data_IF_065289381737
#
_entry.id   IF_065289381737
#
_cell.length_a   1.000
_cell.length_b   1.000
_cell.length_c   1.000
_cell.angle_alpha   90.00
_cell.angle_beta   90.00
_cell.angle_gamma   90.00
#
_symmetry.space_group_name_H-M   'P 1'
#
loop_
_entity.id
_entity.type
_entity.pdbx_description
1 polymer ?
#
# COMPACT_ATOMS: atom_id res chain seq x y z
N UNK A 1 13.99 14.41 7.74
CA UNK A 1 14.20 13.60 7.07
C UNK A 1 13.99 12.20 7.72
N UNK A 2 12.79 10.99 7.38
CA UNK A 2 12.41 9.95 8.41
C UNK A 2 13.07 8.90 7.47
N UNK A 3 13.93 7.92 8.29
CA UNK A 3 14.47 6.90 7.72
C UNK A 3 13.34 5.69 7.25
N UNK A 4 13.47 5.38 5.92
CA UNK A 4 12.37 4.34 5.46
C UNK A 4 12.93 3.10 5.40
N UNK A 5 11.65 2.47 5.73
CA UNK A 5 11.43 0.86 6.73
C UNK A 5 11.47 0.27 5.31
N UNK A 6 12.69 -0.83 4.66
CA UNK A 6 12.65 -1.27 3.93
C UNK A 6 11.77 -2.38 4.22
N UNK A 7 11.32 -3.24 2.81
CA UNK A 7 10.37 -4.32 3.10
C UNK A 7 11.34 -5.81 2.39
N UNK A 8 12.07 -6.62 3.33
CA UNK A 8 12.71 -7.35 3.31
C UNK A 8 12.64 -8.61 2.24
N UNK A 9 13.69 -9.60 2.03
CA UNK A 9 12.75 -10.89 1.79
C UNK A 9 12.83 -11.75 2.82
N UNK A 10 13.34 -11.58 4.13
CA UNK A 10 12.53 -12.09 5.45
C UNK A 10 10.74 -11.89 5.51
N UNK A 11 10.81 -10.61 5.55
CA UNK A 11 9.42 -9.85 5.49
C UNK A 11 8.34 -10.87 4.35
N UNK A 12 9.12 -11.03 3.23
CA UNK A 12 8.23 -11.77 2.38
C UNK A 12 7.30 -12.88 3.04
N UNK A 13 7.66 -13.73 3.69
CA UNK A 13 7.19 -14.50 4.25
C UNK A 13 6.40 -14.73 5.33
N UNK A 14 6.51 -13.90 6.31
CA UNK A 14 5.80 -13.26 7.54
C UNK A 14 5.13 -12.26 7.51
N UNK A 15 4.65 -11.17 6.62
CA UNK A 15 4.20 -10.32 6.49
C UNK A 15 2.76 -10.30 5.88
N UNK A 16 2.23 -9.72 5.99
CA UNK A 16 0.70 -9.70 5.63
C UNK A 16 0.93 -8.24 4.14
N UNK A 17 0.34 -8.32 3.23
CA UNK A 17 0.63 -6.90 2.84
C UNK A 17 -0.73 -6.23 1.97
N UNK A 18 -0.93 -5.37 2.50
CA UNK A 18 -2.38 -4.57 2.55
C UNK A 18 -2.13 -3.72 1.13
N UNK A 19 -3.44 -4.00 0.11
CA UNK A 19 -3.83 -3.44 -0.88
C UNK A 19 -5.02 -2.61 -0.76
N UNK A 20 -4.82 -1.16 -1.63
CA UNK A 20 -6.24 -0.47 -1.09
C UNK A 20 -7.23 -0.99 -2.18
N UNK A 21 -8.35 -0.45 -1.86
CA UNK A 21 -9.27 -0.62 -2.72
C UNK A 21 -9.73 0.04 -3.75
N UNK A 22 -8.97 0.33 -4.79
CA UNK A 22 -9.35 1.57 -5.72
C UNK A 22 -9.42 1.06 -6.96
N UNK A 23 -9.52 -0.37 -7.95
CA UNK A 23 -10.50 -1.03 -8.78
C UNK A 23 -10.39 -2.30 -8.16
N UNK A 24 -11.45 -2.67 -7.41
CA UNK A 24 -11.82 -4.20 -6.49
C UNK A 24 -11.68 -5.39 -7.56
N UNK A 25 -12.10 -5.21 -9.04
CA UNK A 25 -11.98 -6.42 -10.15
C UNK A 25 -10.39 -6.72 -10.39
N UNK A 26 -9.91 -5.36 -10.79
CA UNK A 26 -8.60 -5.35 -11.26
C UNK A 26 -7.46 -5.93 -9.75
N UNK A 27 -7.59 -5.59 -8.91
CA UNK A 27 -6.67 -5.83 -8.26
C UNK A 27 -7.12 -7.26 -7.26
N UNK A 28 -8.26 -7.89 -7.47
CA UNK A 28 -8.34 -9.01 -7.05
C UNK A 28 -7.67 -10.39 -7.97
N UNK A 29 -7.52 -9.74 -9.04
CA UNK A 29 -6.91 -10.44 -10.05
C UNK A 29 -5.46 -10.31 -9.64
N UNK A 30 -4.99 -9.34 -9.66
CA UNK A 30 -3.45 -8.83 -9.34
C UNK A 30 -3.15 -9.30 -7.54
N UNK A 31 -4.06 -9.25 -7.10
CA UNK A 31 -3.48 -9.85 -5.75
C UNK A 31 -3.33 -11.63 -5.71
N UNK A 32 -4.50 -12.48 -6.78
CA UNK A 32 -4.04 -13.91 -6.80
C UNK A 32 -2.91 -13.84 -7.56
N UNK A 33 -2.48 -13.37 -8.52
CA UNK A 33 -1.22 -13.70 -9.45
C UNK A 33 0.18 -13.42 -7.95
N UNK A 34 0.01 -12.09 -7.55
CA UNK A 34 0.86 -12.18 -5.98
C UNK A 34 1.21 -13.28 -4.86
N UNK A 35 -0.65 -14.18 -5.10
CA UNK A 35 -0.26 -14.82 -3.66
C UNK A 35 0.62 -15.83 -4.49
N UNK A 36 0.12 -16.32 -5.61
CA UNK A 36 0.57 -17.77 -6.70
C UNK A 36 2.16 -17.25 -6.57
N UNK A 37 3.07 -16.46 -6.71
CA UNK A 37 4.70 -16.14 -6.24
C UNK A 37 4.81 -16.01 -4.96
N UNK A 38 3.70 -16.37 -4.01
CA UNK A 38 4.09 -16.90 -2.48
C UNK A 38 4.26 -15.33 -1.75
N UNK A 39 3.23 -14.09 -2.27
CA UNK A 39 3.47 -13.13 -1.37
C UNK A 39 1.56 -13.17 -1.08
N UNK A 40 2.01 -13.04 0.74
CA UNK A 40 0.46 -12.93 1.86
C UNK A 40 -0.07 -11.64 1.22
N UNK A 41 -1.04 -11.33 0.06
CA UNK A 41 -1.73 -10.16 -0.45
C UNK A 41 -3.26 -9.95 -0.06
N UNK A 42 -3.92 -9.22 0.75
CA UNK A 42 -5.10 -8.82 1.16
C UNK A 42 -5.66 -7.91 0.22
N UNK A 43 -6.51 -8.23 -0.09
CA UNK A 43 -7.26 -6.48 -0.45
C UNK A 43 -8.27 -5.90 0.58
N UNK A 44 -7.77 -4.62 0.60
CA UNK A 44 -9.19 -3.67 1.47
C UNK A 44 -10.40 -3.98 1.07
N UNK A 45 -11.30 -4.19 2.06
CA UNK A 45 -12.61 -4.08 1.72
C UNK A 45 -13.84 -2.54 2.52
N UNK A 46 -13.09 -2.17 3.32
CA UNK A 46 -13.36 -1.28 4.53
C UNK A 46 -13.51 0.22 3.60
N UNK A 47 -14.99 0.57 3.62
CA UNK A 47 -15.54 1.18 3.03
C UNK A 47 -16.68 1.97 3.63
N UNK A 48 -17.12 3.14 3.27
CA UNK A 48 -18.04 4.02 4.40
C UNK A 48 -17.47 5.85 5.02
N UNK A 49 -18.36 5.80 5.94
CA UNK A 49 -17.81 7.26 6.27
C UNK A 49 -16.51 6.87 7.38
N UNK A 50 -16.20 5.51 8.14
CA UNK A 50 -14.89 6.09 8.96
C UNK A 50 -14.15 5.50 8.22
N UNK A 51 -13.74 5.32 6.72
CA UNK A 51 -12.65 5.30 6.28
C UNK A 51 -12.33 7.10 6.05
N UNK A 52 -12.99 7.86 5.78
CA UNK A 52 -13.11 9.04 5.34
C UNK A 52 -13.05 10.06 6.42
N UNK A 53 -13.63 9.66 7.46
CA UNK A 53 -12.96 10.54 9.03
C UNK A 53 -11.65 10.11 9.67
N UNK A 54 -11.34 8.94 8.95
CA UNK A 54 -10.20 8.26 9.43
C UNK A 54 -8.95 9.20 8.28
N UNK A 55 -9.10 9.32 7.05
CA UNK A 55 -8.30 10.07 6.03
C UNK A 55 -8.30 11.31 6.44
N UNK A 56 -9.20 12.26 6.66
CA UNK A 56 -9.41 14.10 7.15
C UNK A 56 -8.95 14.30 8.34
N UNK A 57 -8.54 12.98 8.94
CA UNK A 57 -7.89 13.31 10.39
C UNK A 57 -6.21 13.15 10.34
N UNK A 58 -5.89 12.37 9.51
CA UNK A 58 -4.54 12.05 9.10
C UNK A 58 -3.91 12.85 8.27
N UNK A 59 -4.66 12.99 7.21
CA UNK A 59 -4.31 13.19 5.77
C UNK A 59 -5.09 15.58 5.87
N UNK A 60 -4.08 16.13 5.28
CA UNK A 60 -4.89 17.75 4.87
C UNK A 60 -6.02 17.43 3.95
N UNK A 61 -7.02 18.60 4.10
CA UNK A 61 -7.84 18.44 3.05
C UNK A 61 -7.87 19.01 1.71
N UNK A 62 -6.71 19.47 1.37
CA UNK A 62 -6.10 20.31 -0.02
C UNK A 62 -5.54 19.09 -0.69
N UNK A 63 -5.40 17.42 -0.10
CA UNK A 63 -5.09 16.66 -1.26
C UNK A 63 -6.23 15.96 -1.86
N UNK A 64 -5.75 15.41 -3.30
CA UNK A 64 -6.86 15.09 -4.23
C UNK A 64 -7.78 13.53 -3.37
N UNK A 65 -8.88 13.87 -3.23
CA UNK A 65 -9.91 12.92 -2.76
C UNK A 65 -9.51 11.12 -2.75
N UNK A 66 -9.29 10.96 -3.66
CA UNK A 66 -8.92 9.08 -3.64
C UNK A 66 -7.45 9.00 -2.61
N UNK A 67 -6.33 10.12 -2.71
CA UNK A 67 -5.33 9.84 -1.83
C UNK A 67 -5.56 9.61 -0.25
N UNK A 68 -6.98 10.15 0.22
CA UNK A 68 -7.43 10.44 1.19
C UNK A 68 -7.91 9.11 1.80
N UNK A 69 -8.81 8.59 0.90
CA UNK A 69 -9.61 7.44 0.62
C UNK A 69 -8.62 6.54 1.01
N UNK A 70 -7.56 6.08 -0.22
CA UNK A 70 -6.39 4.93 0.29
C UNK A 70 -5.95 4.89 1.78
N UNK A 71 -5.22 6.52 1.89
CA UNK A 71 -4.96 6.48 3.25
C UNK A 71 -5.67 6.06 4.19
N UNK A 72 -6.75 6.47 4.62
CA UNK A 72 -7.65 6.54 4.95
C UNK A 72 -8.34 4.74 5.17
N UNK A 73 -8.13 4.06 4.24
CA UNK A 73 -8.74 2.61 4.18
C UNK A 73 -7.28 2.23 5.08
N UNK A 74 -6.03 2.16 4.94
CA UNK A 74 -4.98 1.87 5.50
C UNK A 74 -5.16 2.44 6.38
N UNK A 75 -5.26 3.23 7.25
CA UNK A 75 -5.13 3.56 8.97
C UNK A 75 -6.29 3.01 9.62
N UNK A 76 -7.21 2.95 8.85
CA UNK A 76 -8.59 2.63 9.35
C UNK A 76 -8.57 0.73 9.52
N UNK A 77 -7.86 0.39 8.41
CA UNK A 77 -7.95 -1.32 8.59
C UNK A 77 -6.77 -1.29 9.73
N UNK A 78 -5.55 -0.46 9.61
CA UNK A 78 -4.80 -1.15 10.85
C UNK A 78 -4.65 -0.68 12.40
N UNK A 79 -6.03 0.25 12.00
CA UNK A 79 -6.54 0.70 14.11
C UNK A 79 -7.61 -0.35 14.22
N UNK A 80 -8.25 -0.98 13.36
CA UNK A 80 -9.48 -2.04 13.51
C UNK A 80 -8.98 -3.43 14.14
N UNK A 81 -7.81 -3.58 14.76
CA UNK A 81 -7.24 -4.49 15.08
C UNK A 81 -7.46 -5.83 14.62
N UNK A 82 -7.67 -6.08 13.24
CA UNK A 82 -7.88 -7.21 12.26
C UNK A 82 -6.42 -7.68 11.73
N UNK A 83 -5.38 -7.10 11.63
CA UNK A 83 -4.32 -7.31 11.29
C UNK A 83 -2.74 -6.93 12.40
N UNK A 84 -2.04 -7.62 12.10
CA UNK A 84 -1.16 -7.31 12.99
C UNK A 84 0.02 -6.24 12.40
N UNK A 85 0.01 -5.12 13.22
CA UNK A 85 0.50 -4.01 12.14
C UNK A 85 2.24 -4.11 12.58
N UNK A 86 2.68 -4.96 13.57
CA UNK A 86 4.32 -5.50 13.37
C UNK A 86 4.47 -6.35 12.25
N UNK A 87 3.42 -6.94 11.85
CA UNK A 87 3.45 -8.22 11.21
C UNK A 87 2.65 -7.90 9.31
N UNK A 88 2.45 -6.36 9.55
CA UNK A 88 2.24 -5.98 7.78
C UNK A 88 2.54 -5.09 7.29
N UNK A 89 2.66 -5.37 6.25
CA UNK A 89 3.12 -4.06 5.06
C UNK A 89 2.24 -3.45 4.56
N UNK A 90 2.49 -2.26 3.84
CA UNK A 90 1.12 -1.52 2.80
C UNK A 90 2.10 -1.44 1.47
N UNK A 91 0.87 -1.66 0.92
CA UNK A 91 1.93 -1.33 -0.91
C UNK A 91 0.41 -0.45 -1.49
N UNK A 92 1.07 0.29 -2.29
CA UNK A 92 0.87 1.82 -3.06
C UNK A 92 1.48 1.70 -4.65
N UNK A 93 0.71 1.91 -5.28
CA UNK A 93 1.44 2.45 -6.79
C UNK A 93 1.78 3.62 -6.50
N UNK A 94 2.89 4.04 -7.34
CA UNK A 94 3.64 4.96 -7.74
C UNK A 94 4.28 5.48 -9.52
N UNK A 95 3.98 6.21 -9.52
CA UNK A 95 3.59 6.14 -11.39
C UNK A 95 5.28 7.36 -11.37
N UNK A 96 5.86 7.84 -10.57
CA UNK A 96 7.15 8.63 -10.87
C UNK A 96 6.97 9.74 -11.66
N UNK A 97 6.41 9.82 -11.50
CA UNK A 97 6.19 11.60 -12.40
C UNK A 97 5.66 12.38 -11.32
N UNK A 98 5.87 13.85 -11.67
CA UNK A 98 5.28 14.97 -11.28
C UNK A 98 4.27 15.31 -10.64
N UNK A 99 3.38 14.19 -10.89
CA UNK A 99 1.42 14.28 -10.57
C UNK A 99 1.02 14.15 -8.92
N UNK A 100 0.29 14.68 -8.58
CA UNK A 100 -0.21 14.39 -7.39
C UNK A 100 -0.59 12.74 -6.61
N UNK A 101 -0.56 11.89 -7.45
CA UNK A 101 -0.52 10.27 -7.08
C UNK A 101 0.98 9.84 -6.76
N UNK A 102 1.99 9.98 -7.42
CA UNK A 102 2.82 10.24 -7.32
C UNK A 102 3.76 10.20 -6.10
N UNK A 103 3.06 11.32 -5.47
CA UNK A 103 3.20 11.75 -3.62
C UNK A 103 2.43 10.74 -3.05
N UNK A 104 1.34 10.20 -2.87
CA UNK A 104 0.25 9.57 -2.31
C UNK A 104 1.18 8.63 -0.66
N UNK A 105 2.95 7.83 -1.76
CA UNK A 105 3.26 7.33 -0.72
C UNK A 105 4.15 8.22 0.29
N UNK A 106 4.36 9.21 -0.10
CA UNK A 106 4.86 10.51 0.52
C UNK A 106 4.26 10.60 1.84
N UNK A 107 2.63 11.17 1.56
CA UNK A 107 1.58 11.56 2.10
C UNK A 107 1.33 10.44 3.19
N UNK A 108 0.99 8.67 2.74
CA UNK A 108 1.07 7.75 3.29
C UNK A 108 1.65 7.91 4.95
N UNK A 109 2.79 7.62 4.30
CA UNK A 109 4.00 7.76 5.60
C UNK A 109 4.36 8.66 6.37
N UNK A 110 3.56 10.40 6.23
CA UNK A 110 3.35 10.98 6.96
C UNK A 110 2.15 11.35 7.72
N UNK A 111 1.52 10.66 7.11
CA UNK A 111 -0.03 10.17 8.16
C UNK A 111 -0.05 8.59 9.09
N UNK A 112 0.66 8.02 8.29
CA UNK A 112 1.45 6.48 9.62
C UNK A 112 2.56 7.18 11.16
N UNK A 113 3.27 7.80 10.31
CA UNK A 113 3.87 8.60 11.88
C UNK A 113 3.33 9.13 12.50
N UNK A 114 2.09 9.81 12.05
CA UNK A 114 0.98 10.89 12.93
C UNK A 114 -0.19 10.08 13.96
N UNK A 115 -0.60 8.56 13.40
CA UNK A 115 -1.04 7.60 13.57
C UNK A 115 -0.38 6.66 14.63
N UNK A 116 1.33 7.24 14.70
CA UNK A 116 1.86 6.28 15.86
C UNK A 116 2.67 4.71 14.93
N UNK A 117 2.24 4.57 13.88
CA UNK A 117 2.05 3.43 12.73
C UNK A 117 3.26 3.98 11.79
N UNK A 118 4.16 4.89 12.60
CA UNK A 118 5.36 5.10 11.54
C UNK A 118 6.30 4.42 11.26
N UNK A 119 6.81 2.53 11.94
CA UNK A 119 6.98 1.62 12.02
C UNK A 119 6.84 0.47 10.95
N UNK A 120 5.33 0.61 10.08
CA UNK A 120 4.87 -0.17 9.41
C UNK A 120 5.45 0.09 7.73
N UNK A 121 6.17 -0.81 7.06
CA UNK A 121 6.98 -0.42 5.83
C UNK A 121 5.67 -0.43 5.11
N UNK A 122 6.06 0.48 3.93
CA UNK A 122 5.37 1.01 2.88
C UNK A 122 6.26 0.97 1.38
N UNK A 123 6.18 -0.58 0.87
CA UNK A 123 6.00 -0.62 -0.36
C UNK A 123 5.40 0.07 -1.74
N UNK A 124 6.66 0.61 -2.41
CA UNK A 124 6.26 1.61 -3.69
C UNK A 124 5.96 0.37 -5.10
N UNK A 125 5.37 0.17 -5.77
CA UNK A 125 4.86 -0.45 -6.80
C UNK A 125 5.01 0.57 -7.60
N UNK A 126 6.48 0.34 -7.99
CA UNK A 126 6.31 1.43 -9.67
C UNK A 126 7.85 0.61 -10.37
N UNK A 127 7.21 0.78 -11.95
CA UNK A 127 7.81 0.03 -12.83
C UNK A 127 9.49 0.55 -13.48
N UNK A 128 9.26 1.71 -12.68
CA UNK A 128 10.75 2.28 -12.87
C UNK A 128 11.88 2.15 -11.66
N UNK A 129 11.57 1.31 -10.64
CA UNK A 129 12.64 1.16 -9.86
C UNK A 129 13.41 1.96 -9.07
N UNK A 130 12.14 3.27 -8.37
CA UNK A 130 12.42 4.43 -7.81
C UNK A 130 12.67 3.98 -6.35
N UNK A 131 11.90 3.09 -6.04
CA UNK A 131 12.26 2.80 -4.77
C UNK A 131 12.78 1.07 -4.51
N UNK A 132 13.87 1.04 -4.15
CA UNK A 132 14.18 -0.79 -4.06
C UNK A 132 13.85 -1.17 -2.91
N UNK A 133 13.12 -2.24 -2.57
CA UNK A 133 12.33 -3.53 -1.76
C UNK A 133 13.31 -4.69 -1.82
N UNK A 134 13.75 -4.98 -1.37
CA UNK A 134 15.10 -6.28 -1.40
C UNK A 134 13.60 -7.65 -1.33
N UNK A 135 12.58 -7.44 -0.13
CA UNK A 135 11.75 -8.53 -0.37
C UNK A 135 10.72 -8.32 -1.37
N UNK A 136 10.17 -7.16 -2.48
CA UNK A 136 9.62 -7.15 -3.36
C UNK A 136 10.46 -7.23 -5.03
N UNK A 137 10.31 -8.16 -5.47
CA UNK A 137 10.50 -8.69 -6.68
C UNK A 137 9.82 -8.60 -7.67
N UNK A 138 9.50 -7.36 -8.00
CA UNK A 138 8.85 -7.53 -9.86
C UNK A 138 9.42 -7.95 -10.98
N UNK A 139 9.49 -9.58 -10.79
CA UNK A 139 10.26 -9.91 -11.89
C UNK A 139 9.12 -10.19 -13.21
N UNK A 140 10.00 -9.62 -14.59
CA UNK A 140 9.45 -9.62 -15.47
C UNK A 140 7.66 -10.33 -16.21
N UNK A 141 7.84 -11.67 -15.47
CA UNK A 141 7.03 -12.42 -15.70
C UNK A 141 5.85 -12.70 -15.03
N UNK A 142 5.68 -11.96 -13.69
CA UNK A 142 4.59 -11.18 -13.13
C UNK A 142 4.23 -9.63 -13.23
N UNK A 143 4.90 -9.17 -14.22
CA UNK A 143 4.33 -8.11 -15.16
C UNK A 143 3.83 -8.48 -15.82
N UNK A 144 4.45 -9.02 -16.93
CA UNK A 144 3.29 -9.54 -17.71
C UNK A 144 1.72 -10.06 -17.35
N UNK A 145 1.58 -11.25 -16.35
CA UNK A 145 0.54 -11.97 -15.87
C UNK A 145 -0.15 -10.84 -15.59
N UNK A 146 0.49 -10.23 -14.54
CA UNK A 146 -0.65 -8.63 -14.07
C UNK A 146 -1.23 -8.22 -15.01
N UNK A 147 -0.61 -7.85 -16.14
CA UNK A 147 -0.90 -7.46 -17.28
C UNK A 147 -1.62 -7.62 -18.53
N UNK A 148 -1.90 -9.00 -18.63
CA UNK A 148 -2.64 -9.75 -19.75
C UNK A 148 -3.77 -10.55 -18.79
N UNK A 149 -4.21 -9.92 -17.86
CA UNK A 149 -4.99 -9.88 -16.78
C UNK A 149 -6.03 -8.89 -16.98
N UNK A 150 -5.68 -7.53 -17.41
CA UNK A 150 -6.17 -6.05 -17.47
C UNK A 150 -6.97 -6.12 -18.90
#
# INVERSE_FOLDING_TARGET
MQERIEFTKDMKRDYTILIPNMLPVHLKLVRDVFQLHGYRMVLLQNEGPSVVETGLKYVHNDTCYPALLCIGQFIDALQSGRYDVHKTALIITQTGGGCRASNYIFLLRKALVKAGLGFVPVISLNPVGLEKNSGFQLTLTLLLQAMMMI
#
